data_IF_144255595432
#
_entry.id   IF_144255595432
#
_cell.length_a   1.000
_cell.length_b   1.000
_cell.length_c   1.000
_cell.angle_alpha   90.00
_cell.angle_beta   90.00
_cell.angle_gamma   90.00
#
_symmetry.space_group_name_H-M   'P 1'
#
loop_
_entity.id
_entity.type
_entity.pdbx_description
1 polymer ?
#
# COMPACT_ATOMS: atom_id res chain seq x y z
N UNK A 1 -45.78 -26.26 -26.41
CA UNK A 1 -45.17 -25.01 -25.05
C UNK A 1 -43.85 -24.54 -25.76
N UNK A 2 -43.60 -23.41 -26.02
CA UNK A 2 -42.43 -22.94 -26.27
C UNK A 2 -41.21 -22.67 -25.12
N UNK A 3 -39.91 -23.62 -25.52
CA UNK A 3 -38.59 -23.30 -24.81
C UNK A 3 -37.50 -22.90 -25.80
N UNK A 4 -37.81 -21.46 -25.83
CA UNK A 4 -36.46 -20.61 -26.60
C UNK A 4 -35.49 -20.37 -25.67
N UNK A 5 -34.85 -21.53 -26.20
CA UNK A 5 -33.05 -21.33 -25.58
C UNK A 5 -32.90 -19.62 -26.05
N UNK A 6 -32.85 -18.80 -25.28
CA UNK A 6 -32.39 -18.00 -24.99
C UNK A 6 -30.65 -17.82 -25.11
N UNK A 7 -29.73 -18.49 -26.09
CA UNK A 7 -28.51 -17.81 -25.48
C UNK A 7 -28.22 -16.43 -26.11
N UNK A 8 -28.46 -15.95 -24.85
CA UNK A 8 -28.10 -14.70 -24.40
C UNK A 8 -26.91 -13.97 -25.42
N UNK A 9 -26.41 -13.32 -26.22
CA UNK A 9 -25.13 -13.07 -26.51
C UNK A 9 -24.72 -11.73 -25.88
N UNK A 10 -24.85 -11.58 -24.46
CA UNK A 10 -24.95 -10.45 -23.80
C UNK A 10 -23.89 -10.40 -22.97
N UNK A 11 -22.68 -11.92 -22.81
CA UNK A 11 -21.93 -12.23 -22.21
C UNK A 11 -20.68 -11.60 -22.89
N UNK A 12 -20.79 -11.24 -24.21
CA UNK A 12 -19.31 -11.08 -25.06
C UNK A 12 -19.55 -9.60 -25.15
N UNK A 13 -19.87 -8.44 -24.15
CA UNK A 13 -19.89 -6.92 -24.05
C UNK A 13 -19.14 -6.81 -23.15
N UNK A 14 -19.12 -7.17 -21.83
CA UNK A 14 -18.13 -7.20 -21.00
C UNK A 14 -16.46 -6.88 -21.63
N UNK A 15 -15.97 -7.61 -21.89
CA UNK A 15 -14.51 -7.93 -22.73
C UNK A 15 -14.01 -6.92 -23.57
N UNK A 16 -15.01 -6.23 -23.72
CA UNK A 16 -14.72 -4.84 -24.74
C UNK A 16 -14.63 -3.52 -24.11
N UNK A 17 -15.22 -3.17 -22.85
CA UNK A 17 -15.44 -1.98 -22.30
C UNK A 17 -14.28 -2.36 -20.50
N UNK A 18 -12.36 -2.15 -20.86
CA UNK A 18 -11.96 -1.88 -20.53
C UNK A 18 -11.29 -2.17 -18.73
N UNK A 19 -11.86 -3.43 -18.38
CA UNK A 19 -10.93 -3.97 -17.30
C UNK A 19 -12.07 -5.30 -16.60
N UNK A 20 -11.20 -6.65 -16.61
CA UNK A 20 -12.25 -7.43 -16.44
C UNK A 20 -12.31 -7.08 -14.42
N UNK A 21 -13.79 -7.49 -13.76
CA UNK A 21 -13.64 -7.43 -11.95
C UNK A 21 -12.64 -8.03 -11.67
N UNK A 22 -11.67 -8.75 -11.97
CA UNK A 22 -10.52 -9.31 -11.29
C UNK A 22 -9.02 -8.59 -11.62
N UNK A 23 -9.14 -7.48 -12.87
CA UNK A 23 -8.09 -6.14 -12.68
C UNK A 23 -8.87 -5.02 -11.72
N UNK A 24 -9.68 -4.81 -11.60
CA UNK A 24 -10.13 -3.54 -10.88
C UNK A 24 -10.21 -3.94 -9.22
N UNK A 25 -10.15 -5.38 -9.08
CA UNK A 25 -9.67 -6.13 -7.26
C UNK A 25 -8.23 -5.99 -7.69
N UNK A 26 -7.87 -6.02 -8.24
CA UNK A 26 -6.47 -6.36 -8.23
C UNK A 26 -5.82 -4.79 -8.05
N UNK A 27 -6.26 -3.85 -9.05
CA UNK A 27 -5.84 -2.20 -8.79
C UNK A 27 -6.37 -1.71 -7.57
N UNK A 28 -7.46 -1.78 -6.90
CA UNK A 28 -7.76 -1.60 -5.40
C UNK A 28 -6.93 -2.36 -4.39
N UNK A 29 -6.66 -3.87 -4.54
CA UNK A 29 -5.39 -4.48 -3.65
C UNK A 29 -3.73 -3.68 -3.53
N UNK A 30 -3.54 -2.86 -5.22
CA UNK A 30 -2.20 -2.25 -5.29
C UNK A 30 -2.31 -0.85 -4.57
N UNK A 31 -3.20 -0.24 -4.60
CA UNK A 31 -3.25 1.20 -3.97
C UNK A 31 -3.71 1.09 -2.70
N UNK A 32 -4.14 0.24 -2.52
CA UNK A 32 -4.10 0.10 -0.82
C UNK A 32 -3.09 -0.77 0.00
N UNK A 33 -1.61 -1.54 -0.89
CA UNK A 33 -0.41 -1.71 -0.63
C UNK A 33 0.42 -0.42 -0.64
N UNK A 34 0.03 0.55 -1.59
CA UNK A 34 0.87 1.79 -1.45
C UNK A 34 0.49 2.61 -0.55
N UNK A 35 -0.91 2.90 -0.52
CA UNK A 35 -1.41 3.99 0.94
C UNK A 35 -0.58 3.33 2.16
N UNK A 36 -0.55 1.75 2.17
CA UNK A 36 0.13 1.33 3.47
C UNK A 36 1.46 1.61 3.37
N UNK A 37 2.62 1.81 2.52
CA UNK A 37 3.65 2.30 2.52
C UNK A 37 3.99 3.33 2.37
N UNK A 38 3.31 4.44 2.39
CA UNK A 38 3.09 5.79 2.60
C UNK A 38 3.15 5.92 4.12
N UNK A 39 2.56 5.58 5.17
CA UNK A 39 1.84 5.62 6.11
C UNK A 39 2.76 5.28 6.74
N UNK A 40 4.06 3.92 6.47
CA UNK A 40 4.98 3.77 7.17
C UNK A 40 5.69 4.61 6.67
N UNK A 41 6.56 5.09 5.71
CA UNK A 41 7.54 6.58 5.38
C UNK A 41 7.27 7.66 6.02
N UNK A 42 6.48 8.20 6.19
CA UNK A 42 5.30 8.85 7.24
C UNK A 42 5.53 8.54 8.59
N UNK A 43 6.02 7.61 9.31
CA UNK A 43 6.06 7.19 10.39
C UNK A 43 7.37 7.05 11.00
N UNK A 44 8.76 6.63 9.85
CA UNK A 44 9.72 6.30 9.66
C UNK A 44 10.47 7.78 9.53
N UNK A 45 9.84 8.46 9.10
CA UNK A 45 10.36 10.59 9.35
C UNK A 45 10.05 10.99 10.50
N UNK A 46 8.77 10.78 11.05
CA UNK A 46 8.68 10.86 12.33
C UNK A 46 9.39 10.61 13.72
N UNK A 47 9.80 9.27 13.41
CA UNK A 47 10.68 8.97 14.10
C UNK A 47 12.11 8.93 13.56
N UNK A 48 12.74 9.73 12.62
CA UNK A 48 14.29 10.61 12.57
C UNK A 48 14.00 12.07 13.29
N UNK A 49 12.93 12.52 12.49
CA UNK A 49 12.58 13.52 13.47
C UNK A 49 12.84 13.71 15.23
N UNK A 50 12.65 12.76 15.45
CA UNK A 50 13.01 12.27 17.02
C UNK A 50 13.94 11.81 17.48
N UNK A 51 14.59 11.19 16.54
CA UNK A 51 15.89 10.72 16.78
C UNK A 51 16.83 11.77 16.76
N UNK A 52 16.97 12.81 15.86
CA UNK A 52 17.71 14.51 15.80
C UNK A 52 17.35 15.13 17.05
N UNK A 53 15.93 15.08 17.49
CA UNK A 53 15.54 16.34 18.97
C UNK A 53 16.24 15.24 20.02
N UNK A 54 16.29 13.70 20.26
CA UNK A 54 16.79 13.35 21.38
C UNK A 54 18.43 13.73 21.23
N UNK A 55 18.87 13.63 20.08
CA UNK A 55 20.66 13.96 19.89
C UNK A 55 20.94 15.20 20.05
N UNK A 56 20.00 16.34 19.74
CA UNK A 56 20.18 17.94 20.37
C UNK A 56 20.69 17.74 22.22
N UNK A 57 19.59 16.73 22.54
CA UNK A 57 19.05 16.88 23.75
C UNK A 57 20.48 16.24 24.62
N UNK A 58 21.13 15.42 24.15
CA UNK A 58 22.35 14.68 24.34
C UNK A 58 22.25 13.21 25.13
N UNK A 59 20.86 12.71 24.01
CA UNK A 59 20.37 11.21 24.58
C UNK A 59 20.96 10.69 23.21
N UNK A 60 22.35 10.61 23.03
CA UNK A 60 22.51 9.78 22.04
C UNK A 60 22.25 8.15 21.79
N UNK A 61 22.10 7.82 22.97
CA UNK A 61 21.84 5.99 22.90
C UNK A 61 20.58 5.57 22.64
N UNK A 62 19.57 6.92 23.25
CA UNK A 62 17.95 6.84 22.50
C UNK A 62 17.62 6.96 21.07
N UNK A 63 18.30 8.09 20.79
CA UNK A 63 18.20 8.52 19.54
C UNK A 63 18.42 7.52 18.17
N UNK A 64 20.35 6.95 18.68
CA UNK A 64 20.53 5.52 17.87
C UNK A 64 19.12 5.08 18.50
N UNK A 65 18.55 4.18 18.74
CA UNK A 65 17.97 3.37 19.06
C UNK A 65 16.26 3.77 18.25
N UNK A 66 16.21 4.52 18.25
CA UNK A 66 14.88 5.20 17.42
C UNK A 66 14.84 5.38 15.81
N UNK A 67 16.34 5.89 15.45
CA UNK A 67 16.91 5.44 14.40
C UNK A 67 16.88 4.72 13.77
N UNK A 68 17.66 3.31 14.22
CA UNK A 68 17.47 2.07 13.70
C UNK A 68 15.97 1.52 13.72
N UNK A 69 14.85 2.02 14.39
CA UNK A 69 13.68 1.88 14.32
C UNK A 69 13.12 2.97 12.88
N UNK A 70 13.35 3.89 13.09
CA UNK A 70 13.26 4.24 11.36
C UNK A 70 13.44 3.44 10.32
N UNK A 71 14.68 3.64 10.29
CA UNK A 71 15.39 2.31 9.43
C UNK A 71 14.44 1.06 8.84
N UNK A 72 14.18 0.05 10.04
CA UNK A 72 13.21 -0.63 10.04
C UNK A 72 11.86 -0.69 9.49
N UNK A 73 11.37 0.71 9.82
CA UNK A 73 9.80 0.78 8.78
C UNK A 73 10.43 0.86 7.67
N UNK A 74 11.49 2.24 6.93
CA UNK A 74 11.61 2.37 5.57
C UNK A 74 12.07 0.82 4.83
N UNK A 75 13.26 -0.14 5.71
CA UNK A 75 13.08 -1.12 4.90
C UNK A 75 11.59 -1.87 5.02
N UNK A 76 10.75 -1.82 5.81
CA UNK A 76 9.51 -2.56 5.14
C UNK A 76 8.63 -1.88 4.39
N UNK A 77 8.71 -0.51 4.19
CA UNK A 77 8.04 0.08 3.56
C UNK A 77 8.07 0.07 1.75
N UNK A 78 9.71 -0.27 1.66
CA UNK A 78 10.38 -0.70 0.83
C UNK A 78 10.42 -1.97 -0.02
N UNK A 79 9.95 -2.90 0.64
CA UNK A 79 9.47 -4.23 0.57
C UNK A 79 7.69 -4.28 0.40
N UNK A 80 7.26 -3.90 0.27
CA UNK A 80 5.59 -3.69 -0.04
C UNK A 80 5.45 -3.72 -1.45
#
# INVERSE_FOLDING_TARGET
>A
MKKILLASPAVLLVAACGGSPAEEAQDVQEEAVEAQGEVIDEQAEALEAQADALDDAGMEAQADAVDSKAEQLEDQADTM
#
